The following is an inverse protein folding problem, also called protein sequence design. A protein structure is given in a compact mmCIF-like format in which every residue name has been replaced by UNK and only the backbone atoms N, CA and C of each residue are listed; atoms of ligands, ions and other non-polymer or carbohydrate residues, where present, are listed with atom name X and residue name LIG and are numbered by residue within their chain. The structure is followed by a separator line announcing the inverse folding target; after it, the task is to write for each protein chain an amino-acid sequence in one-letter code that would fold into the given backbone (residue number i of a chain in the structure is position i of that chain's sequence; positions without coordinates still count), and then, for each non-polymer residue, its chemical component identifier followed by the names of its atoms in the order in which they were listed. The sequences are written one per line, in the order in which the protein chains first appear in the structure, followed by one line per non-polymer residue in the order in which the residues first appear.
data_IF_395905370819
#
_entry.id   IF_395905370819
#
_cell.length_a   1.000
_cell.length_b   1.000
_cell.length_c   1.000
_cell.angle_alpha   90.00
_cell.angle_beta   90.00
_cell.angle_gamma   90.00
#
_symmetry.space_group_name_H-M   'P 1'
#
loop_
_entity.id
_entity.type
_entity.pdbx_description
1 polymer ?
#
# COMPACT_ATOMS: atom_id res chain seq x y z
N UNK A 1 7.92 -0.13 -15.01
CA UNK A 1 8.67 -1.15 -14.55
C UNK A 1 7.83 -1.85 -13.42
N UNK A 2 7.56 -3.26 -13.69
CA UNK A 2 6.77 -3.65 -12.47
C UNK A 2 7.35 -4.34 -11.36
N UNK A 3 8.98 -3.75 -11.74
CA UNK A 3 9.21 -3.88 -10.07
C UNK A 3 9.01 -3.29 -9.15
N UNK A 4 8.50 -2.44 -8.92
CA UNK A 4 8.09 -1.27 -8.06
C UNK A 4 6.88 -1.79 -6.99
N UNK A 5 5.59 -2.86 -7.59
CA UNK A 5 4.59 -3.43 -6.91
C UNK A 5 5.56 -4.62 -5.84
N UNK A 6 6.77 -5.48 -6.38
CA UNK A 6 6.53 -6.34 -5.51
C UNK A 6 7.25 -5.64 -4.12
N UNK A 7 7.42 -4.64 -3.51
CA UNK A 7 7.94 -3.96 -2.47
C UNK A 7 6.33 -3.55 -1.37
N UNK A 8 5.79 -3.74 -1.95
CA UNK A 8 4.00 -3.47 -1.01
C UNK A 8 3.53 -4.80 -0.81
N UNK A 9 4.38 -5.77 -0.70
CA UNK A 9 4.08 -7.25 -0.18
C UNK A 9 3.05 -7.00 1.18
N UNK A 10 1.97 -8.03 0.86
CA UNK A 10 1.10 -8.08 2.21
C UNK A 10 1.57 -8.68 3.52
N UNK A 11 1.35 -8.09 4.27
CA UNK A 11 1.64 -8.15 5.60
C UNK A 11 0.57 -7.81 6.78
N UNK A 12 0.25 -9.06 7.87
CA UNK A 12 0.92 -8.81 9.04
C UNK A 12 -0.21 -8.97 10.35
N UNK A 13 0.69 -9.97 10.51
CA UNK A 13 1.08 -10.53 11.95
C UNK A 13 2.11 -9.85 12.30
N UNK A 14 1.95 -9.76 13.44
CA UNK A 14 3.26 -9.22 14.28
C UNK A 14 4.20 -10.46 14.18
N UNK A 15 5.79 -10.01 13.62
CA UNK A 15 6.68 -11.45 13.65
C UNK A 15 7.60 -10.85 14.71
N UNK A 16 7.94 -12.16 15.33
CA UNK A 16 9.24 -12.34 16.33
C UNK A 16 10.77 -11.67 15.76
N UNK A 17 11.42 -10.92 16.83
CA UNK A 17 12.19 -10.67 16.66
C UNK A 17 13.18 -11.78 17.83
N UNK A 18 14.13 -12.03 17.17
CA UNK A 18 15.44 -12.09 18.09
C UNK A 18 16.54 -11.80 18.78
N UNK A 19 16.97 -10.39 17.72
CA UNK A 19 18.09 -9.81 18.17
C UNK A 19 17.83 -8.40 17.98
N UNK A 20 17.88 -7.33 17.95
CA UNK A 20 18.37 -5.67 17.63
C UNK A 20 19.70 -5.23 18.44
N UNK A 21 20.98 -5.50 17.36
CA UNK A 21 22.17 -4.67 17.52
C UNK A 21 22.02 -3.26 16.52
N UNK A 22 22.96 -2.31 17.46
CA UNK A 22 23.44 -1.28 16.44
C UNK A 22 24.49 -0.85 16.50
N UNK A 23 25.13 -0.38 15.38
CA UNK A 23 26.01 0.60 15.17
C UNK A 23 25.80 2.18 14.88
N UNK A 24 26.42 2.88 15.84
CA UNK A 24 26.06 4.36 16.13
C UNK A 24 23.62 4.37 15.70
N UNK A 25 23.44 4.73 14.10
CA UNK A 25 22.12 5.23 14.39
C UNK A 25 21.75 3.96 13.44
N UNK A 26 22.77 3.19 12.63
CA UNK A 26 22.29 1.65 12.00
C UNK A 26 21.82 0.73 12.93
N UNK A 27 20.73 0.30 12.89
CA UNK A 27 20.42 -1.50 13.59
C UNK A 27 20.25 -2.16 12.74
N UNK A 28 20.61 -3.54 13.32
CA UNK A 28 20.54 -4.59 12.45
C UNK A 28 19.64 -5.43 13.35
N UNK A 29 18.68 -6.35 12.81
CA UNK A 29 17.58 -6.85 12.88
C UNK A 29 17.87 -8.54 12.64
N UNK A 30 17.83 -9.29 13.65
CA UNK A 30 17.60 -10.66 13.07
C UNK A 30 16.48 -11.31 13.21
N UNK A 31 15.78 -11.96 12.82
CA UNK A 31 14.67 -12.85 13.13
C UNK A 31 15.07 -14.17 13.07
N UNK A 32 13.74 -15.09 13.94
CA UNK A 32 14.26 -16.57 14.74
C UNK A 32 13.62 -17.58 12.86
N UNK A 33 13.45 -17.41 12.04
CA UNK A 33 13.43 -17.35 10.47
C UNK A 33 13.61 -16.78 9.20
N UNK A 34 14.08 -17.06 8.29
CA UNK A 34 13.81 -16.37 7.24
C UNK A 34 12.88 -15.80 6.91
N UNK A 35 12.76 -14.54 6.76
CA UNK A 35 11.78 -13.24 6.61
C UNK A 35 11.04 -12.96 5.29
N UNK A 36 11.58 -13.81 4.20
CA UNK A 36 11.10 -13.39 2.98
C UNK A 36 10.66 -11.97 2.21
N UNK A 37 11.39 -10.55 3.19
CA UNK A 37 11.90 -9.72 2.41
C UNK A 37 12.97 -9.23 2.15
N UNK A 38 12.70 -8.26 1.23
CA UNK A 38 13.92 -7.48 0.30
C UNK A 38 14.07 -5.95 0.45
N UNK A 39 15.09 -5.73 0.43
CA UNK A 39 15.57 -4.51 -0.10
C UNK A 39 14.38 -3.18 0.00
N UNK A 40 14.42 -2.44 0.36
CA UNK A 40 13.19 -1.39 0.51
C UNK A 40 12.09 -1.27 0.94
N UNK A 41 11.76 -2.77 1.46
CA UNK A 41 10.56 -3.33 2.37
C UNK A 41 10.40 -2.13 3.29
N UNK A 42 9.14 -1.66 3.88
CA UNK A 42 8.83 -0.78 5.01
C UNK A 42 8.47 -1.84 6.46
N UNK A 43 8.70 -1.62 6.84
CA UNK A 43 8.51 -2.10 8.46
C UNK A 43 8.25 -1.27 9.44
N UNK A 44 7.37 -1.39 10.51
CA UNK A 44 7.00 -1.24 11.64
C UNK A 44 7.26 -2.17 12.82
N UNK A 45 8.56 -1.33 13.88
CA UNK A 45 8.95 -1.98 15.31
C UNK A 45 8.05 -1.44 16.04
N UNK A 46 7.68 -1.96 17.33
CA UNK A 46 7.23 -1.89 18.07
C UNK A 46 7.59 -2.68 19.20
N UNK A 47 7.60 -1.78 20.68
CA UNK A 47 7.81 -2.94 22.01
C UNK A 47 9.65 -3.22 22.15
N UNK A 48 10.10 -2.55 21.53
CA UNK A 48 11.67 -2.62 21.68
C UNK A 48 11.88 -1.44 22.42
N UNK A 49 13.29 -2.04 23.63
CA UNK A 49 13.84 -1.26 24.17
C UNK A 49 15.04 -0.63 23.62
N UNK A 50 15.90 0.41 23.36
CA UNK A 50 15.04 1.85 23.56
C UNK A 50 13.92 1.88 22.79
N UNK A 51 13.77 3.36 22.76
CA UNK A 51 12.09 4.14 21.73
C UNK A 51 12.87 4.59 20.75
N UNK A 52 14.35 4.84 20.50
CA UNK A 52 15.13 4.65 19.40
C UNK A 52 15.04 3.77 18.36
N UNK A 53 14.84 2.67 18.46
CA UNK A 53 14.40 1.86 17.55
C UNK A 53 12.81 0.93 17.48
N UNK A 54 12.07 2.03 17.80
CA UNK A 54 10.52 1.76 17.54
C UNK A 54 10.38 2.58 16.22
N UNK A 55 9.80 2.45 15.70
CA UNK A 55 8.99 2.92 14.42
C UNK A 55 8.89 2.04 13.02
N UNK A 56 8.81 3.13 11.90
CA UNK A 56 8.31 2.68 10.74
C UNK A 56 9.73 3.03 9.64
N UNK A 57 10.54 2.37 9.59
CA UNK A 57 11.80 2.07 8.66
C UNK A 57 11.54 1.75 7.46
N UNK A 58 12.64 2.19 6.46
CA UNK A 58 12.76 1.31 5.15
C UNK A 58 13.74 0.40 5.67
N UNK A 59 14.25 -0.72 5.29
CA UNK A 59 15.20 -1.81 5.16
C UNK A 59 15.94 -1.99 4.27
N UNK A 60 17.25 -2.58 4.63
CA UNK A 60 18.25 -3.43 3.45
C UNK A 60 18.57 -4.22 4.18
N UNK A 61 17.93 -5.59 3.13
CA UNK A 61 18.19 -6.77 3.61
C UNK A 61 19.79 -7.56 3.79
N UNK A 62 20.03 -7.94 4.18
CA UNK A 62 21.55 -8.52 4.83
C UNK A 62 21.57 -10.01 4.87
N UNK A 63 20.39 -10.20 5.12
CA UNK A 63 20.82 -11.98 4.80
C UNK A 63 19.09 -12.79 5.10
N UNK A 64 18.99 -14.13 4.55
CA UNK A 64 17.78 -14.64 5.05
C UNK A 64 16.57 -14.09 6.03
N UNK A 65 17.76 -13.81 7.46
CA UNK A 65 17.39 -13.82 8.44
C UNK A 65 17.75 -12.64 8.87
N UNK A 66 18.54 -11.89 8.57
CA UNK A 66 19.17 -9.78 9.25
C UNK A 66 18.78 -9.27 7.92
N UNK A 67 18.30 -7.85 8.40
CA UNK A 67 18.10 -6.79 7.91
C UNK A 67 18.51 -5.49 8.46
N UNK A 68 18.71 -4.29 8.26
CA UNK A 68 19.14 -3.04 8.73
C UNK A 68 17.96 -1.71 8.58
N UNK A 69 18.27 -1.30 9.31
CA UNK A 69 17.12 0.07 8.77
C UNK A 69 18.00 1.06 9.73
N UNK A 70 18.06 2.73 9.62
CA UNK A 70 18.45 3.49 9.80
C UNK A 70 17.73 4.26 11.00
N UNK A 71 17.75 4.63 12.10
CA UNK A 71 17.13 5.33 13.59
C UNK A 71 17.62 6.99 13.19
N UNK A 72 16.74 7.28 14.07
CA UNK A 72 16.78 9.03 14.41
C UNK A 72 17.40 9.74 15.07
N UNK A 73 17.89 8.46 16.24
CA UNK A 73 19.28 8.77 17.24
C UNK A 73 19.77 7.59 17.49
N UNK A 74 20.98 7.56 18.27
CA UNK A 74 21.75 6.43 18.88
C UNK A 74 21.38 5.62 20.24
N UNK A 75 20.94 4.57 19.97
CA UNK A 75 20.11 4.19 21.11
C UNK A 75 21.03 4.05 22.41
N UNK A 76 22.48 4.09 22.25
CA UNK A 76 23.65 3.73 22.95
C UNK A 76 24.31 2.04 23.23
N UNK A 77 23.19 1.40 22.32
CA UNK A 77 23.56 0.23 23.00
C UNK A 77 22.57 -1.52 22.07
N UNK A 78 22.33 -2.26 22.25
CA UNK A 78 21.98 -3.07 21.63
C UNK A 78 20.37 -3.12 22.57
N UNK A 79 19.26 -3.70 21.90
CA UNK A 79 18.12 -3.97 22.80
C UNK A 79 18.01 -4.21 23.43
N UNK A 80 17.14 -4.37 24.51
CA UNK A 80 17.43 -5.67 25.87
C UNK A 80 16.17 -6.24 25.44
N UNK A 81 14.95 -5.71 25.45
CA UNK A 81 13.60 -5.77 24.76
C UNK A 81 13.50 -5.65 23.41
N UNK A 82 13.60 -7.29 22.15
CA UNK A 82 13.49 -6.75 21.30
C UNK A 82 12.40 -6.50 20.43
N UNK A 83 11.12 -6.45 20.76
CA UNK A 83 9.62 -6.36 20.50
C UNK A 83 9.20 -7.54 19.48
N UNK A 84 8.67 -6.55 18.76
CA UNK A 84 7.88 -7.26 17.01
C UNK A 84 8.41 -6.66 15.70
N UNK A 85 7.96 -6.83 15.13
CA UNK A 85 7.75 -5.97 13.58
C UNK A 85 6.85 -6.54 12.74
N UNK A 86 6.05 -5.86 12.43
CA UNK A 86 5.00 -6.07 10.92
C UNK A 86 5.79 -5.50 9.53
N UNK A 87 5.64 -5.71 8.60
CA UNK A 87 5.49 -5.24 7.63
C UNK A 87 4.79 -4.30 6.72
N UNK A 88 4.89 -3.66 6.32
CA UNK A 88 3.99 -2.39 6.22
C UNK A 88 3.61 -2.84 4.86
N UNK A 89 2.41 -3.19 3.93
CA UNK A 89 2.24 -3.48 2.81
C UNK A 89 0.45 -3.25 2.92
N UNK A 90 -0.03 -3.77 1.48
CA UNK A 90 -1.25 -3.50 1.47
C UNK A 90 -1.73 -5.14 1.55
N UNK A 91 -3.26 -5.24 2.59
CA UNK A 91 -3.79 -6.47 2.93
C UNK A 91 -4.97 -6.36 2.13
N UNK A 92 -5.86 -7.50 2.45
CA UNK A 92 -7.12 -8.05 1.68
C UNK A 92 -6.67 -8.17 0.46
N UNK A 93 -6.11 -7.91 -0.55
CA UNK A 93 -5.60 -8.55 -1.66
C UNK A 93 -4.33 -8.98 -1.89
N UNK A 94 -3.64 -9.48 -3.06
CA UNK A 94 -2.59 -10.07 -3.41
C UNK A 94 -2.00 -9.04 -4.35
N UNK A 95 -1.19 -8.08 -3.80
CA UNK A 95 -0.94 -6.72 -4.48
C UNK A 95 0.40 -6.94 -5.87
N UNK A 96 1.00 -8.30 -5.77
CA UNK A 96 1.12 -9.09 -6.81
C UNK A 96 0.28 -8.93 -8.17
N UNK A 97 -0.78 -8.81 -7.99
CA UNK A 97 -1.47 -8.85 -9.14
C UNK A 97 -2.02 -7.17 -9.68
N UNK A 98 -1.41 -6.20 -9.22
CA UNK A 98 -1.35 -5.11 -9.79
C UNK A 98 -0.88 -4.70 -10.45
N UNK A 99 -1.26 -4.06 -11.50
CA UNK A 99 -1.32 -3.28 -12.80
C UNK A 99 -0.73 -1.72 -12.88
N UNK A 100 -1.76 -1.32 -12.56
CA UNK A 100 -1.80 0.08 -12.34
C UNK A 100 -1.88 0.57 -11.11
N UNK A 101 -1.74 2.51 -11.02
CA UNK A 101 -1.82 2.94 -9.57
C UNK A 101 -2.02 4.67 -9.94
N UNK A 102 -2.70 4.64 -9.06
CA UNK A 102 -3.06 6.55 -9.53
C UNK A 102 -3.46 7.10 -7.84
N UNK A 103 -3.62 8.36 -8.16
CA UNK A 103 -4.04 8.74 -7.04
C UNK A 103 -5.00 9.90 -6.88
N UNK A 104 -6.07 9.80 -6.32
CA UNK A 104 -6.98 10.81 -6.32
C UNK A 104 -7.78 10.74 -4.84
N UNK A 105 -8.06 12.26 -4.66
CA UNK A 105 -8.71 12.84 -3.59
C UNK A 105 -7.85 12.14 -2.42
N UNK A 106 -6.68 12.18 -2.39
CA UNK A 106 -5.64 11.41 -1.36
C UNK A 106 -5.60 10.58 -1.13
N UNK A 107 -6.00 9.05 -1.92
CA UNK A 107 -5.93 7.94 -1.87
C UNK A 107 -5.68 6.99 -3.10
N UNK A 108 -4.37 5.94 -2.89
CA UNK A 108 -3.86 5.43 -3.79
C UNK A 108 -5.13 4.46 -4.11
N UNK A 109 -5.24 4.78 -5.67
CA UNK A 109 -6.36 3.19 -6.59
C UNK A 109 -5.07 2.47 -7.15
N UNK A 110 -5.66 1.05 -7.33
CA UNK A 110 -5.00 0.11 -7.73
C UNK A 110 -5.35 -0.72 -8.93
N UNK A 111 -5.27 -0.43 -9.62
CA UNK A 111 -5.81 -1.55 -11.42
C UNK A 111 -5.43 -3.20 -11.07
N UNK A 112 -6.60 -3.99 -10.79
CA UNK A 112 -6.33 -5.66 -10.50
C UNK A 112 -6.20 -6.10 -11.95
N UNK A 113 -4.98 -6.69 -12.49
CA UNK A 113 -4.78 -7.62 -13.42
C UNK A 113 -5.86 -8.49 -13.77
N UNK A 114 -6.64 -9.04 -15.22
CA UNK A 114 -7.32 -9.57 -15.67
C UNK A 114 -8.52 -9.36 -14.77
N UNK A 115 -9.12 -8.73 -13.96
CA UNK A 115 -10.29 -8.31 -13.12
C UNK A 115 -11.15 -6.92 -13.62
N UNK A 116 -12.54 -6.85 -13.19
CA UNK A 116 -13.02 -5.40 -13.37
C UNK A 116 -12.98 -5.29 -11.64
N UNK A 117 -11.97 -5.17 -11.00
CA UNK A 117 -11.50 -4.61 -9.49
C UNK A 117 -10.59 -3.30 -10.01
N UNK A 118 -11.04 -2.38 -8.79
CA UNK A 118 -10.00 -1.42 -8.28
C UNK A 118 -10.29 -1.67 -7.10
N UNK A 119 -8.46 -1.25 -6.16
CA UNK A 119 -8.42 -1.51 -5.20
C UNK A 119 -7.66 0.34 -4.65
N UNK A 120 -8.73 0.31 -3.63
CA UNK A 120 -8.32 1.46 -3.27
C UNK A 120 -8.18 1.53 -1.26
N UNK A 121 -6.95 2.66 -0.81
CA UNK A 121 -6.71 2.23 0.14
C UNK A 121 -7.18 3.45 1.01
N UNK A 122 -7.41 3.49 2.31
CA UNK A 122 -7.42 4.59 3.13
C UNK A 122 -6.91 6.07 2.83
N UNK A 123 -7.60 7.06 3.28
CA UNK A 123 -7.09 8.19 2.96
C UNK A 123 -5.65 8.75 3.75
N UNK A 124 -4.79 8.87 3.11
CA UNK A 124 -3.34 9.32 3.34
C UNK A 124 -2.67 7.85 3.64
N UNK A 125 -2.88 6.92 3.05
CA UNK A 125 -2.24 5.85 3.55
C UNK A 125 -1.72 5.10 2.26
N UNK A 126 -0.51 4.40 2.59
CA UNK A 126 0.25 3.52 1.38
C UNK A 126 0.14 2.35 1.64
N UNK A 127 -0.18 1.23 3.07
CA UNK A 127 -0.29 0.46 3.26
C UNK A 127 -1.80 0.04 4.33
N UNK A 128 -1.55 -1.32 4.73
CA UNK A 128 -2.99 -1.39 5.68
C UNK A 128 -4.46 -2.31 4.43
N UNK A 129 -4.98 -2.42 5.39
CA UNK A 129 -6.19 -2.95 4.57
C UNK A 129 -6.42 -1.91 3.48
N UNK A 130 -6.31 -2.83 1.95
CA UNK A 130 -7.22 -2.16 0.48
C UNK A 130 -8.72 -2.58 0.86
N UNK A 131 -9.50 -1.81 0.35
CA UNK A 131 -11.23 -1.85 -0.19
C UNK A 131 -10.77 -1.87 -1.71
N UNK A 132 -11.99 -2.62 -1.81
CA UNK A 132 -12.20 -3.91 -3.39
C UNK A 132 -13.68 -2.09 -3.65
N UNK A 133 -13.43 -2.03 -5.18
CA UNK A 133 -14.23 -1.50 -5.61
C UNK A 133 -14.77 -2.12 -7.16
N UNK A 134 -15.78 -2.83 -7.25
CA UNK A 134 -16.28 -3.77 -8.15
C UNK A 134 -16.59 -3.18 -9.29
N UNK A 135 -16.83 -3.64 -10.30
CA UNK A 135 -17.49 -3.10 -11.56
C UNK A 135 -18.09 -4.19 -12.21
N UNK A 136 -17.88 -5.28 -12.10
CA UNK A 136 -18.60 -6.07 -12.80
C UNK A 136 -20.14 -6.27 -13.25
N UNK A 137 -20.82 -5.70 -11.99
CA UNK A 137 -22.13 -5.45 -11.68
C UNK A 137 -22.69 -4.10 -12.92
N UNK A 138 -21.62 -3.06 -13.29
CA UNK A 138 -21.40 -2.07 -13.93
C UNK A 138 -21.17 -2.00 -15.37
N UNK A 139 -20.18 -2.50 -15.58
CA UNK A 139 -19.65 -2.79 -16.75
C UNK A 139 -20.77 -3.97 -17.35
N UNK A 140 -21.01 -3.42 -19.04
CA UNK A 140 -21.88 -3.73 -19.76
C UNK A 140 -21.05 -5.11 -21.01
N UNK A 141 -20.31 -4.52 -21.12
CA UNK A 141 -19.50 -5.47 -22.20
C UNK A 141 -18.45 -6.09 -21.64
N UNK A 142 -18.28 -5.96 -20.04
CA UNK A 142 -17.35 -7.38 -19.83
C UNK A 142 -15.85 -6.88 -19.64
N UNK A 143 -15.34 -7.76 -20.09
CA UNK A 143 -13.64 -7.76 -20.16
C UNK A 143 -12.29 -7.37 -18.65
N UNK A 144 -11.82 -6.69 -18.33
CA UNK A 144 -10.59 -6.28 -17.39
C UNK A 144 -11.10 -4.47 -17.19
N UNK A 145 -10.73 -4.46 -15.92
CA UNK A 145 -10.16 -2.89 -16.24
C UNK A 145 -8.44 -2.69 -16.40
N UNK A 146 -8.65 -2.20 -17.38
CA UNK A 146 -7.50 -1.66 -18.21
C UNK A 146 -6.56 -0.10 -17.49
N UNK A 147 -7.27 0.63 -16.77
CA UNK A 147 -6.95 1.84 -16.45
C UNK A 147 -8.20 2.54 -15.26
N UNK A 148 -7.46 2.60 -14.50
CA UNK A 148 -7.89 4.32 -13.74
C UNK A 148 -7.41 5.67 -14.45
N UNK A 149 -8.58 6.69 -14.09
CA UNK A 149 -7.80 7.95 -14.55
C UNK A 149 -8.41 9.45 -13.27
N UNK A 150 -7.81 10.35 -13.34
CA UNK A 150 -8.28 11.85 -13.08
C UNK A 150 -8.77 12.42 -13.97
N UNK A 151 -10.01 13.04 -13.85
CA UNK A 151 -10.27 13.84 -14.90
C UNK A 151 -11.14 15.15 -14.15
N UNK A 152 -10.34 16.66 -14.57
CA UNK A 152 -11.15 17.34 -13.79
C UNK A 152 -11.75 18.55 -14.74
N UNK A 153 -12.71 18.80 -14.47
CA UNK A 153 -13.44 19.59 -15.44
C UNK A 153 -13.76 20.80 -14.35
N UNK A 154 -13.59 22.25 -15.14
CA UNK A 154 -14.21 23.29 -14.58
C UNK A 154 -15.23 23.80 -15.50
N UNK A 155 -16.27 23.68 -14.40
CA UNK A 155 -17.39 24.51 -15.34
C UNK A 155 -17.65 25.26 -14.72
N UNK A 156 -17.20 26.34 -14.16
CA UNK A 156 -17.29 27.72 -13.53
C UNK A 156 -17.86 28.16 -12.58
N UNK A 157 -18.23 26.51 -11.44
CA UNK A 157 -18.49 26.36 -10.07
C UNK A 157 -17.61 25.81 -9.56
N UNK A 158 -16.38 25.42 -10.01
CA UNK A 158 -15.03 25.26 -9.10
C UNK A 158 -15.17 24.06 -10.37
N UNK A 159 -13.57 23.08 -9.57
CA UNK A 159 -13.15 22.33 -10.37
C UNK A 159 -13.62 20.75 -9.77
N UNK A 160 -14.79 20.09 -10.53
CA UNK A 160 -14.73 18.57 -10.12
C UNK A 160 -13.64 17.82 -10.75
N UNK A 161 -13.26 17.19 -9.72
CA UNK A 161 -12.25 15.86 -10.30
C UNK A 161 -13.75 14.96 -9.62
N UNK A 162 -13.20 13.76 -11.46
CA UNK A 162 -14.04 12.94 -11.76
C UNK A 162 -12.92 11.41 -11.51
N UNK A 163 -13.31 10.75 -11.25
CA UNK A 163 -12.64 8.90 -11.25
C UNK A 163 -13.11 8.62 -12.24
N UNK A 164 -12.23 8.48 -13.02
CA UNK A 164 -12.45 7.68 -14.52
C UNK A 164 -11.86 6.25 -14.75
N UNK A 165 -12.60 5.06 -15.17
CA UNK A 165 -11.78 4.13 -15.10
C UNK A 165 -12.26 3.20 -16.31
N UNK A 166 -11.37 2.86 -17.12
CA UNK A 166 -11.69 2.41 -18.68
C UNK A 166 -11.11 0.76 -18.68
N UNK A 167 -12.33 0.26 -18.97
CA UNK A 167 -12.20 -1.50 -19.14
C UNK A 167 -11.39 -1.73 -20.81
N UNK A 168 -11.05 -2.85 -20.93
CA UNK A 168 -10.74 -3.47 -22.39
C UNK A 168 -11.60 -3.55 -23.16
N UNK A 169 -12.54 -3.45 -23.23
CA UNK A 169 -13.72 -3.52 -24.15
C UNK A 169 -14.00 -2.34 -24.63
N UNK A 170 -13.50 -1.30 -23.87
CA UNK A 170 -13.82 -0.22 -24.54
C UNK A 170 -14.66 0.77 -23.17
N UNK A 171 -15.19 0.27 -22.34
CA UNK A 171 -16.29 1.44 -21.35
C UNK A 171 -15.24 2.31 -20.37
N UNK A 172 -16.21 3.56 -20.77
CA UNK A 172 -15.39 4.12 -19.47
C UNK A 172 -16.45 4.52 -18.57
N UNK A 173 -15.86 4.24 -17.46
CA UNK A 173 -17.13 4.85 -16.20
C UNK A 173 -16.83 5.65 -15.36
N UNK A 174 -17.46 6.32 -15.29
CA UNK A 174 -16.97 7.96 -14.59
C UNK A 174 -17.90 7.99 -13.31
N UNK A 175 -16.79 8.38 -12.12
CA UNK A 175 -17.60 8.76 -10.35
C UNK A 175 -17.70 10.27 -10.32
N UNK A 176 -17.65 10.08 -9.80
CA UNK A 176 -18.22 12.09 -8.89
C UNK A 176 -17.78 11.52 -7.61
N UNK A 177 -16.67 11.94 -6.57
CA UNK A 177 -17.10 11.68 -5.12
C UNK A 177 -15.88 11.79 -4.48
N UNK A 178 -15.57 11.34 -3.20
CA UNK A 178 -14.34 11.40 -2.19
C UNK A 178 -13.97 10.33 -1.44
N UNK A 179 -15.62 9.55 -1.05
CA UNK A 179 -14.94 8.05 -0.49
C UNK A 179 -16.27 7.00 -1.47
N UNK A 180 -15.06 6.32 -2.03
CA UNK A 180 -16.28 4.71 -2.29
C UNK A 180 -16.50 4.13 -1.80
N UNK A 181 -16.68 3.89 -0.46
CA UNK A 181 -17.40 3.57 0.43
C UNK A 181 -18.79 3.90 0.96
N UNK A 182 -18.35 5.22 0.42
CA UNK A 182 -19.71 5.97 1.21
C UNK A 182 -20.86 6.47 0.25
N UNK A 183 -21.92 5.31 -0.35
CA UNK A 183 -22.57 5.90 -1.43
C UNK A 183 -23.70 7.25 -1.54
N UNK A 184 -23.43 7.84 -0.34
CA UNK A 184 -23.71 9.23 -0.28
C UNK A 184 -22.58 10.63 -0.94
N UNK A 185 -21.58 10.68 -1.28
CA UNK A 185 -20.14 10.58 -1.83
C UNK A 185 -20.08 10.41 -2.94
N UNK A 186 -20.51 9.50 -2.90
CA UNK A 186 -19.64 8.50 -4.28
C UNK A 186 -20.88 8.04 -5.71
N UNK A 187 -20.75 9.14 -6.32
CA UNK A 187 -21.80 8.75 -7.44
C UNK A 187 -21.47 8.43 -8.63
N UNK A 188 -21.84 7.64 -9.19
CA UNK A 188 -21.62 7.15 -11.03
C UNK A 188 -22.44 8.10 -11.38
N UNK A 189 -21.62 8.89 -12.69
CA UNK A 189 -22.29 9.50 -13.44
C UNK A 189 -22.54 8.95 -14.97
N UNK A 190 -22.14 8.16 -14.99
CA UNK A 190 -22.54 7.09 -16.67
C UNK A 190 -21.32 6.12 -16.89
N UNK A 191 -21.70 5.45 -17.98
CA UNK A 191 -20.83 4.63 -18.19
C UNK A 191 -21.29 4.68 -19.78
N UNK A 192 -20.41 4.86 -20.52
CA UNK A 192 -20.27 4.83 -22.47
C UNK A 192 -19.31 4.05 -22.23
#
# INVERSE_FOLDING_TARGET
NGTFWSYIATTSTAQTISSITNVTTTATLTTASAHGLITGNQVTITGATASAYNGNFRITVTGATTFTYTMASNPGGSATVVGTYTVLGITGVNSNTFIGVNLFKNRLYFTQKDSLSCWYMPVQSIGGAASQLDFGGIARNGGYLQAMATWTIDAGEGADDYAVFVTSNGETIVYLGTDPSNIATWALKGVW
#
